data_IF_465012809864
#
_entry.id   IF_465012809864
#
_cell.length_a   1.000
_cell.length_b   1.000
_cell.length_c   1.000
_cell.angle_alpha   90.00
_cell.angle_beta   90.00
_cell.angle_gamma   90.00
#
_symmetry.space_group_name_H-M   'P 1'
#
loop_
_entity.id
_entity.type
_entity.pdbx_description
1 polymer ?
#
# COMPACT_ATOMS: atom_id res chain seq x y z
N UNK A 1 15.76 22.61 -3.21
CA UNK A 1 16.47 21.50 -4.40
C UNK A 1 15.54 20.49 -3.95
N UNK A 2 16.45 20.07 -2.58
CA UNK A 2 16.21 18.63 -1.83
C UNK A 2 15.09 18.83 -0.89
N UNK A 3 14.83 20.07 -0.18
CA UNK A 3 13.08 20.24 0.10
C UNK A 3 12.14 20.13 -0.98
N UNK A 4 12.09 20.06 -1.72
CA UNK A 4 10.97 19.79 -2.72
C UNK A 4 10.81 18.32 -2.39
N UNK A 5 11.15 17.28 -2.67
CA UNK A 5 11.52 15.55 -2.90
C UNK A 5 10.63 15.79 -1.27
N UNK A 6 11.19 15.98 -0.05
CA UNK A 6 10.70 15.61 0.99
C UNK A 6 9.16 16.56 1.29
N UNK A 7 8.70 17.07 0.56
CA UNK A 7 7.44 17.54 0.75
C UNK A 7 6.58 16.30 -0.19
N UNK A 8 6.80 15.61 -1.49
CA UNK A 8 6.21 14.85 -2.24
C UNK A 8 6.30 13.53 -1.42
N UNK A 9 7.33 12.81 -0.37
CA UNK A 9 8.07 11.85 0.22
C UNK A 9 6.72 10.71 0.49
N UNK A 10 6.22 11.74 1.33
CA UNK A 10 4.73 11.17 1.92
C UNK A 10 3.15 11.33 1.54
N UNK A 11 3.31 12.25 -0.01
CA UNK A 11 1.89 13.19 -0.37
C UNK A 11 0.92 11.83 -0.86
N UNK A 12 1.89 10.99 -1.26
CA UNK A 12 0.65 9.47 -1.69
C UNK A 12 -0.46 9.16 -0.09
N UNK A 13 0.20 9.12 0.39
CA UNK A 13 0.11 8.42 1.98
C UNK A 13 -1.22 9.31 3.05
N UNK A 14 -0.69 10.61 2.88
CA UNK A 14 -1.74 11.80 3.30
C UNK A 14 -2.58 11.58 2.38
N UNK A 15 -2.72 11.53 1.08
CA UNK A 15 -3.90 11.55 0.22
C UNK A 15 -4.84 10.67 0.17
N UNK A 16 -4.09 9.51 0.68
CA UNK A 16 -5.08 7.83 0.81
C UNK A 16 -5.49 7.88 2.29
N UNK A 17 -5.25 8.85 3.49
CA UNK A 17 -5.97 9.06 4.42
C UNK A 17 -6.80 9.98 4.88
N UNK A 18 -6.98 11.15 4.30
CA UNK A 18 -7.75 12.17 3.80
C UNK A 18 -8.34 12.91 3.16
N UNK A 19 -8.01 12.29 1.89
CA UNK A 19 -9.18 12.51 0.73
C UNK A 19 -10.45 12.22 0.41
N UNK A 20 -11.34 13.35 0.76
CA UNK A 20 -12.53 12.61 1.06
C UNK A 20 -13.75 12.23 0.00
N UNK A 21 -12.87 11.73 -1.34
CA UNK A 21 -13.33 11.13 -2.70
C UNK A 21 -12.75 9.80 -2.11
N UNK A 22 -12.15 9.45 -1.09
CA UNK A 22 -11.46 7.59 -1.06
C UNK A 22 -12.27 7.53 0.18
N UNK A 23 -13.35 8.25 0.99
CA UNK A 23 -13.74 7.82 2.01
C UNK A 23 -14.86 6.49 1.98
N UNK A 24 -14.71 5.64 2.40
CA UNK A 24 -15.85 4.32 2.65
C UNK A 24 -14.59 3.22 1.67
N UNK A 25 -13.64 3.70 0.76
CA UNK A 25 -13.12 3.24 -0.31
C UNK A 25 -11.90 2.09 0.42
N UNK A 26 -11.37 0.73 0.10
CA UNK A 26 -10.02 0.17 0.50
C UNK A 26 -10.03 -0.98 -0.77
N UNK A 27 -8.38 -1.26 -0.20
CA UNK A 27 -8.02 -2.35 -1.11
C UNK A 27 -7.36 -1.77 -2.67
N UNK A 28 -7.49 -0.67 -2.72
CA UNK A 28 -6.61 0.12 -3.63
C UNK A 28 -5.28 0.14 -3.81
N UNK A 29 -4.79 0.04 -5.01
CA UNK A 29 -2.84 0.61 -5.32
C UNK A 29 -3.06 2.24 -5.20
N UNK A 30 -2.12 2.76 -4.90
CA UNK A 30 -1.78 4.20 -5.43
C UNK A 30 -0.45 4.36 -5.51
N UNK A 31 -0.11 5.17 -6.76
CA UNK A 31 1.21 5.98 -6.71
C UNK A 31 0.80 7.39 -7.18
N UNK A 32 1.89 7.99 -6.58
CA UNK A 32 1.76 9.42 -6.97
C UNK A 32 0.51 10.22 -7.49
N UNK A 33 0.24 9.82 -5.82
CA UNK A 33 -1.77 10.39 -5.69
C UNK A 33 -2.74 9.89 -6.79
N UNK A 34 -1.96 9.10 -7.27
CA UNK A 34 -3.49 8.19 -8.90
C UNK A 34 -3.85 6.55 -8.37
N UNK A 35 -4.70 6.16 -8.34
CA UNK A 35 -5.04 4.95 -8.37
C UNK A 35 -4.50 3.87 -9.66
N UNK A 36 -3.44 3.19 -9.32
CA UNK A 36 -2.80 2.52 -10.45
C UNK A 36 -2.98 0.79 -9.93
N UNK A 37 -2.62 -0.19 -10.91
CA UNK A 37 -2.70 -1.55 -10.91
C UNK A 37 -1.45 -1.52 -10.39
N UNK A 38 -1.25 -2.43 -9.48
CA UNK A 38 0.21 -2.92 -8.99
C UNK A 38 0.52 -3.87 -9.76
N UNK A 39 1.88 -4.73 -9.64
CA UNK A 39 2.80 -5.62 -9.88
C UNK A 39 1.39 -6.87 -10.01
N UNK A 40 1.67 -7.65 -11.46
CA UNK A 40 1.17 -9.31 -11.29
C UNK A 40 1.34 -10.48 -10.01
N UNK A 41 2.58 -10.26 -9.49
CA UNK A 41 2.56 -10.87 -8.70
C UNK A 41 1.94 -10.41 -6.87
N UNK A 42 2.22 -8.85 -6.97
CA UNK A 42 1.04 -7.87 -5.75
C UNK A 42 -0.72 -8.62 -6.24
N UNK A 43 -0.93 -8.91 -7.15
CA UNK A 43 -2.31 -9.63 -7.28
C UNK A 43 -2.57 -10.90 -6.94
N UNK A 44 -1.89 -11.88 -7.23
CA UNK A 44 -1.80 -13.35 -6.55
C UNK A 44 -2.63 -13.42 -4.96
N UNK A 45 -3.78 -13.63 -5.41
CA UNK A 45 -4.04 -14.11 -3.91
C UNK A 45 -3.71 -15.15 -2.97
N UNK A 46 -2.99 -16.06 -3.83
CA UNK A 46 -2.47 -17.65 -4.18
C UNK A 46 -1.30 -17.12 -2.93
N UNK A 47 -0.61 -16.35 -3.41
CA UNK A 47 0.81 -15.41 -2.86
C UNK A 47 0.27 -14.42 -1.59
N UNK A 48 -0.43 -14.01 -1.44
CA UNK A 48 -1.31 -13.11 -0.67
C UNK A 48 -1.82 -14.17 0.64
N UNK A 49 -1.78 -15.33 0.83
CA UNK A 49 -2.84 -16.06 1.71
C UNK A 49 -1.20 -17.07 2.09
N UNK A 50 -0.77 -18.04 1.55
CA UNK A 50 0.60 -18.61 1.36
C UNK A 50 1.46 -17.16 2.14
N UNK A 51 1.85 -16.00 2.04
CA UNK A 51 2.08 -14.92 2.75
C UNK A 51 1.94 -14.87 4.45
N UNK A 52 0.82 -14.72 4.38
CA UNK A 52 0.11 -14.25 5.54
C UNK A 52 0.51 -15.24 6.65
N UNK A 53 0.16 -16.51 5.93
CA UNK A 53 0.62 -17.79 6.92
C UNK A 53 2.19 -18.18 7.15
N UNK A 54 2.90 -18.03 6.61
CA UNK A 54 4.10 -17.90 6.81
C UNK A 54 4.72 -16.61 8.00
N UNK A 55 4.47 -15.91 7.67
CA UNK A 55 4.54 -14.18 8.55
C UNK A 55 3.68 -14.71 10.14
N UNK A 56 2.65 -14.91 10.04
CA UNK A 56 2.16 -15.49 11.61
C UNK A 56 2.72 -17.08 11.77
N UNK A 57 3.66 -17.80 11.53
CA UNK A 57 4.19 -18.82 11.94
C UNK A 57 5.28 -18.28 12.39
N UNK A 58 6.36 -17.39 11.45
CA UNK A 58 7.32 -16.53 11.88
C UNK A 58 7.46 -16.03 13.49
N UNK A 59 6.15 -14.90 13.41
CA UNK A 59 6.00 -14.45 14.54
C UNK A 59 5.65 -15.16 16.19
N UNK A 60 5.11 -16.38 15.83
CA UNK A 60 4.43 -17.65 16.80
C UNK A 60 5.94 -18.53 17.45
N UNK A 61 7.07 -18.03 16.73
CA UNK A 61 8.65 -19.14 16.78
C UNK A 61 9.33 -17.76 17.22
N UNK A 62 9.16 -16.73 17.69
CA UNK A 62 9.65 -15.49 18.22
C UNK A 62 9.07 -15.24 19.75
#
# INVERSE_FOLDING_TARGET
LLSALQQQGAATTVYCAVAPELEGLGGMYFNSCCRCLPSAEAQSEDSARALWALSERLLQGA
#
